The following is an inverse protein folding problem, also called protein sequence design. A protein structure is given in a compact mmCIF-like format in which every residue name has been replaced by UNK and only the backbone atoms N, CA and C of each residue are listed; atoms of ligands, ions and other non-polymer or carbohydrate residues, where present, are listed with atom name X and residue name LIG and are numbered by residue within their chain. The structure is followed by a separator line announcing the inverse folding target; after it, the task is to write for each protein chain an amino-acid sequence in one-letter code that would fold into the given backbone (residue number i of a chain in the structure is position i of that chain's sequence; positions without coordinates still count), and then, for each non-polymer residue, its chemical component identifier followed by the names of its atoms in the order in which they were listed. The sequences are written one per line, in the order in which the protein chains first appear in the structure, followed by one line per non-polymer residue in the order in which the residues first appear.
data_IF_211469189579
#
_entry.id   IF_211469189579
#
_cell.length_a   1.000
_cell.length_b   1.000
_cell.length_c   1.000
_cell.angle_alpha   90.00
_cell.angle_beta   90.00
_cell.angle_gamma   90.00
#
_symmetry.space_group_name_H-M   'P 1'
#
loop_
_entity.id
_entity.type
_entity.pdbx_description
1 polymer ?
#
# COMPACT_ATOMS: atom_id res chain seq x y z
N UNK A 1 -44.46 12.45 -8.62
CA UNK A 1 -43.34 12.48 -9.42
C UNK A 1 -43.14 11.15 -10.36
N UNK A 2 -43.05 10.95 -11.40
CA UNK A 2 -42.91 10.05 -12.30
C UNK A 2 -41.46 9.86 -11.85
N UNK A 3 -41.21 8.46 -11.99
CA UNK A 3 -39.33 8.56 -12.24
C UNK A 3 -39.33 8.31 -13.52
N UNK A 4 -38.11 9.08 -13.65
CA UNK A 4 -36.96 9.23 -14.86
C UNK A 4 -36.11 8.32 -15.09
N UNK A 5 -36.05 7.10 -16.13
CA UNK A 5 -35.03 6.39 -16.48
C UNK A 5 -33.95 6.77 -17.09
N UNK A 6 -33.10 6.34 -16.73
CA UNK A 6 -31.97 7.07 -17.24
C UNK A 6 -30.78 5.81 -17.53
N UNK A 7 -30.22 5.62 -18.90
CA UNK A 7 -29.54 4.48 -18.95
C UNK A 7 -27.95 4.15 -18.34
N UNK A 8 -27.83 5.08 -17.43
CA UNK A 8 -26.64 5.08 -16.31
C UNK A 8 -27.54 4.21 -15.16
N UNK A 9 -28.54 4.15 -15.03
CA UNK A 9 -29.43 3.60 -13.98
C UNK A 9 -28.65 1.99 -14.08
N UNK A 10 -28.38 1.59 -14.84
CA UNK A 10 -28.10 0.17 -15.19
C UNK A 10 -26.88 -0.45 -13.80
N UNK A 11 -26.11 0.50 -13.92
CA UNK A 11 -24.79 0.36 -12.40
C UNK A 11 -25.52 0.37 -11.20
N UNK A 12 -26.29 0.84 -11.21
CA UNK A 12 -27.44 1.10 -10.02
C UNK A 12 -28.52 0.01 -9.57
N UNK A 13 -29.32 -0.02 -10.80
CA UNK A 13 -29.94 -1.33 -10.70
C UNK A 13 -29.13 -2.66 -10.45
N UNK A 14 -28.04 -3.10 -10.94
CA UNK A 14 -27.24 -3.81 -10.68
C UNK A 14 -26.40 -4.40 -9.32
N UNK A 15 -26.57 -3.21 -8.62
CA UNK A 15 -25.97 -3.57 -7.47
C UNK A 15 -26.96 -2.93 -6.35
N UNK A 16 -28.20 -2.91 -6.86
CA UNK A 16 -29.45 -3.07 -5.91
C UNK A 16 -29.38 -1.65 -4.87
N UNK A 17 -28.89 -0.69 -5.20
CA UNK A 17 -29.13 0.72 -4.53
C UNK A 17 -29.98 1.71 -5.24
N UNK A 18 -31.11 1.35 -6.22
CA UNK A 18 -31.80 2.14 -6.77
C UNK A 18 -33.14 1.89 -5.58
N UNK A 19 -34.09 3.12 -5.66
CA UNK A 19 -35.57 3.04 -4.44
C UNK A 19 -36.25 2.48 -5.10
N UNK A 20 -36.97 2.15 -4.57
CA UNK A 20 -38.37 1.16 -5.36
C UNK A 20 -39.19 1.99 -5.86
N UNK A 21 -39.41 2.93 -6.37
CA UNK A 21 -39.87 3.92 -7.75
C UNK A 21 -38.86 3.52 -8.80
N UNK A 22 -37.47 3.32 -8.75
CA UNK A 22 -36.88 3.81 -9.64
C UNK A 22 -36.16 2.34 -10.09
N UNK A 23 -36.41 1.40 -9.19
CA UNK A 23 -36.39 0.30 -9.51
C UNK A 23 -37.57 -0.27 -10.22
N UNK A 24 -38.70 -0.44 -9.99
CA UNK A 24 -39.41 -0.66 -10.86
C UNK A 24 -39.45 -0.37 -12.30
N UNK A 25 -39.35 1.35 -12.42
CA UNK A 25 -39.60 1.71 -13.41
C UNK A 25 -38.43 1.29 -14.40
N UNK A 26 -37.58 1.44 -14.25
CA UNK A 26 -36.13 0.55 -14.37
C UNK A 26 -36.55 -0.88 -14.88
N UNK A 27 -36.92 -1.47 -14.47
CA UNK A 27 -37.41 -2.86 -14.45
C UNK A 27 -38.42 -3.13 -15.96
N UNK A 28 -39.37 -2.35 -16.14
CA UNK A 28 -40.23 -2.14 -17.28
C UNK A 28 -39.43 -2.15 -17.99
N UNK A 29 -38.43 -0.89 -18.13
CA UNK A 29 -37.73 -0.29 -19.15
C UNK A 29 -36.74 -1.28 -19.60
N UNK A 30 -36.25 -2.44 -18.90
CA UNK A 30 -35.24 -3.65 -19.17
C UNK A 30 -36.21 -4.63 -20.18
N UNK A 31 -37.12 -5.03 -20.33
CA UNK A 31 -38.03 -4.98 -21.37
C UNK A 31 -38.26 -4.84 -22.84
N UNK A 32 -37.67 -3.36 -22.86
CA UNK A 32 -37.98 -2.65 -24.09
C UNK A 32 -36.83 -2.21 -24.79
N UNK A 33 -35.29 -2.01 -24.08
CA UNK A 33 -34.10 -1.68 -23.93
C UNK A 33 -33.36 -2.72 -24.10
N UNK A 34 -32.72 -3.59 -25.25
CA UNK A 34 -32.10 -4.19 -25.30
C UNK A 34 -30.48 -3.87 -25.12
N UNK A 35 -30.30 -2.93 -25.90
CA UNK A 35 -29.08 -2.46 -24.72
C UNK A 35 -28.73 -2.44 -23.65
N UNK A 36 -29.64 -1.71 -22.23
CA UNK A 36 -29.66 -1.86 -21.47
C UNK A 36 -29.60 -3.22 -20.46
N UNK A 37 -30.32 -4.34 -21.27
CA UNK A 37 -30.50 -5.72 -21.37
C UNK A 37 -28.65 -6.30 -21.59
N UNK A 38 -27.79 -5.72 -22.36
CA UNK A 38 -26.88 -6.32 -22.61
C UNK A 38 -25.38 -6.01 -21.39
N UNK A 39 -25.77 -4.54 -21.17
CA UNK A 39 -24.99 -3.08 -20.23
C UNK A 39 -25.31 -4.35 -19.12
N UNK A 40 -26.66 -4.77 -18.19
CA UNK A 40 -26.72 -5.16 -17.21
C UNK A 40 -26.34 -6.88 -16.91
N UNK A 41 -25.61 -7.43 -18.42
CA UNK A 41 -25.26 -9.01 -18.39
C UNK A 41 -23.72 -8.69 -18.38
N UNK A 42 -23.30 -7.60 -18.76
CA UNK A 42 -21.71 -7.51 -19.05
C UNK A 42 -21.37 -7.00 -16.95
N UNK A 43 -22.43 -6.26 -16.62
CA UNK A 43 -22.26 -5.57 -15.31
C UNK A 43 -22.18 -6.95 -14.23
N UNK A 44 -23.30 -8.06 -13.99
CA UNK A 44 -23.65 -8.81 -13.32
C UNK A 44 -22.44 -9.60 -12.92
N UNK A 45 -21.74 -9.67 -13.75
CA UNK A 45 -20.32 -10.64 -12.69
C UNK A 45 -19.35 -9.88 -11.85
N UNK A 46 -19.85 -8.80 -12.28
CA UNK A 46 -18.61 -7.39 -11.33
C UNK A 46 -19.22 -7.13 -9.92
N UNK A 47 -21.30 -7.03 -10.14
CA UNK A 47 -21.62 -6.56 -9.01
C UNK A 47 -21.78 -7.44 -8.34
N UNK A 48 -22.15 -8.99 -8.73
CA UNK A 48 -21.47 -10.46 -7.86
C UNK A 48 -20.97 -10.61 -7.15
N UNK A 49 -19.20 -10.01 -7.54
CA UNK A 49 -17.89 -9.67 -6.96
C UNK A 49 -18.05 -8.89 -5.71
N UNK A 50 -18.88 -7.62 -6.13
CA UNK A 50 -18.65 -6.62 -4.97
C UNK A 50 -20.10 -7.20 -4.21
N UNK A 51 -20.92 -7.64 -4.22
CA UNK A 51 -22.26 -8.12 -3.39
C UNK A 51 -21.41 -8.94 -2.22
N UNK A 52 -20.22 -9.50 -1.94
CA UNK A 52 -19.28 -10.00 -1.00
C UNK A 52 -18.64 -9.19 0.28
N UNK A 53 -18.49 -7.71 -0.36
CA UNK A 53 -17.85 -6.98 0.06
C UNK A 53 -18.85 -5.99 0.57
N UNK A 54 -18.79 -6.59 2.20
CA UNK A 54 -19.88 -5.56 3.06
C UNK A 54 -19.04 -4.35 3.22
N UNK A 55 -20.19 -3.30 3.89
CA UNK A 55 -19.69 -1.81 4.16
C UNK A 55 -18.22 -1.73 4.63
N UNK A 56 -17.77 -0.95 3.93
CA UNK A 56 -16.33 -0.27 4.09
C UNK A 56 -16.73 0.62 4.77
N UNK A 57 -16.49 0.20 6.31
CA UNK A 57 -16.60 0.79 7.38
C UNK A 57 -15.01 1.72 7.63
N UNK A 58 -15.62 2.73 6.92
CA UNK A 58 -14.78 4.10 7.45
C UNK A 58 -14.11 3.98 8.90
N UNK A 59 -13.04 3.98 9.08
CA UNK A 59 -12.86 3.56 10.84
C UNK A 59 -12.73 5.75 11.26
N UNK A 60 -14.14 5.71 11.46
CA UNK A 60 -13.75 7.06 12.10
C UNK A 60 -14.77 6.66 13.47
N UNK A 61 -14.09 6.81 14.18
CA UNK A 61 -13.89 6.30 15.85
C UNK A 61 -15.50 6.56 16.57
N UNK A 62 -15.72 5.72 17.45
CA UNK A 62 -16.30 5.95 18.36
C UNK A 62 -17.94 6.12 18.73
N UNK A 63 -18.88 5.39 19.09
CA UNK A 63 -20.05 4.93 19.10
C UNK A 63 -21.32 5.85 19.01
N UNK A 64 -21.94 4.93 18.80
CA UNK A 64 -23.60 5.23 18.35
C UNK A 64 -23.96 3.60 18.37
N UNK A 65 -24.75 3.14 19.74
CA UNK A 65 -25.93 2.86 20.43
C UNK A 65 -26.71 1.65 19.06
N UNK A 66 -27.82 0.34 19.94
CA UNK A 66 -28.04 -0.68 19.62
C UNK A 66 -29.05 -0.28 18.51
N UNK A 67 -29.63 -1.60 17.59
CA UNK A 67 -30.59 -1.50 16.63
C UNK A 67 -31.07 -3.17 16.00
N UNK A 68 -31.26 -3.86 17.08
CA UNK A 68 -32.37 -5.02 15.95
C UNK A 68 -31.87 -5.24 14.64
N UNK A 69 -31.37 -6.50 14.39
CA UNK A 69 -31.47 -7.12 12.76
C UNK A 69 -30.52 -8.62 12.73
N UNK A 70 -31.41 -9.58 12.76
CA UNK A 70 -31.43 -11.20 12.61
C UNK A 70 -30.57 -11.53 11.27
N UNK A 71 -29.30 -11.84 11.14
CA UNK A 71 -28.86 -12.51 9.56
C UNK A 71 -27.47 -13.45 10.43
N UNK A 72 -27.86 -14.63 10.40
CA UNK A 72 -26.39 -16.01 10.47
C UNK A 72 -25.77 -15.65 9.49
N UNK A 73 -24.21 -15.59 9.50
CA UNK A 73 -22.93 -15.85 8.91
C UNK A 73 -22.04 -16.26 9.15
N UNK A 74 -22.02 -17.43 10.61
CA UNK A 74 -20.60 -18.05 10.67
C UNK A 74 -19.98 -17.97 9.44
N UNK A 75 -18.31 -17.34 9.22
CA UNK A 75 -17.38 -17.68 8.53
C UNK A 75 -16.66 -18.71 9.00
N UNK A 76 -17.05 -19.99 8.26
CA UNK A 76 -15.81 -21.28 8.83
C UNK A 76 -14.75 -21.23 8.38
N UNK A 77 -13.94 -21.95 8.68
CA UNK A 77 -12.46 -22.23 8.39
C UNK A 77 -12.46 -23.04 7.05
N UNK A 78 -13.22 -23.73 6.36
CA UNK A 78 -13.26 -24.54 5.28
C UNK A 78 -13.44 -23.09 3.81
N UNK A 79 -13.85 -21.61 4.19
CA UNK A 79 -14.12 -20.90 3.08
C UNK A 79 -12.28 -20.18 3.08
N UNK A 80 -12.24 -20.19 4.02
CA UNK A 80 -10.59 -20.03 4.18
C UNK A 80 -9.34 -20.79 3.58
N UNK A 81 -9.53 -22.22 4.00
CA UNK A 81 -9.03 -23.11 3.32
C UNK A 81 -9.25 -23.34 1.76
N UNK A 82 -10.51 -22.87 1.13
CA UNK A 82 -10.69 -22.85 -0.33
C UNK A 82 -9.93 -21.39 -0.86
N UNK A 83 -10.10 -20.71 -0.50
CA UNK A 83 -9.30 -19.24 -0.75
C UNK A 83 -7.74 -19.08 -0.95
N UNK A 84 -7.11 -20.45 0.27
CA UNK A 84 -5.81 -20.44 -0.17
C UNK A 84 -5.35 -21.67 -1.10
N UNK A 85 -6.86 -22.59 -1.76
CA UNK A 85 -6.14 -23.30 -2.84
C UNK A 85 -6.39 -22.65 -4.13
N UNK A 86 -7.54 -21.84 -4.03
CA UNK A 86 -7.82 -21.20 -5.67
C UNK A 86 -6.47 -20.25 -5.57
N UNK A 87 -5.96 -19.38 -4.94
CA UNK A 87 -4.93 -18.74 -5.10
C UNK A 87 -3.45 -19.58 -5.23
N UNK A 88 -3.09 -20.68 -5.18
CA UNK A 88 -2.09 -21.81 -5.46
C UNK A 88 -2.41 -22.04 -6.36
N UNK A 89 -3.67 -22.22 -7.17
CA UNK A 89 -3.55 -22.61 -8.40
C UNK A 89 -3.45 -22.02 -9.66
N UNK A 90 -3.98 -20.41 -8.95
CA UNK A 90 -3.53 -19.14 -9.85
C UNK A 90 -2.45 -19.19 -10.25
N UNK A 91 -1.56 -19.16 -9.30
CA UNK A 91 0.06 -19.08 -9.15
C UNK A 91 0.76 -20.04 -9.87
N UNK A 92 0.16 -21.15 -10.08
CA UNK A 92 0.93 -22.03 -10.71
C UNK A 92 0.56 -21.90 -12.49
N UNK A 93 -0.61 -21.62 -12.56
CA UNK A 93 -0.96 -21.81 -14.41
C UNK A 93 -0.06 -20.10 -14.58
N UNK A 94 -0.14 -19.05 -13.76
CA UNK A 94 0.70 -17.82 -14.26
C UNK A 94 2.26 -18.57 -14.82
N UNK A 95 2.99 -19.20 -13.91
CA UNK A 95 4.35 -19.47 -14.10
C UNK A 95 4.76 -20.85 -15.00
N UNK A 96 3.33 -21.26 -15.64
CA UNK A 96 3.63 -21.79 -16.64
C UNK A 96 3.34 -21.07 -18.10
N UNK A 97 2.56 -20.16 -17.85
CA UNK A 97 2.59 -19.71 -19.57
C UNK A 97 3.64 -18.42 -19.19
N UNK A 98 4.13 -18.42 -19.01
CA UNK A 98 5.74 -17.18 -18.61
C UNK A 98 6.53 -18.24 -19.21
N UNK A 99 6.58 -19.81 -18.88
CA UNK A 99 8.14 -19.83 -19.67
C UNK A 99 8.16 -20.21 -20.81
N UNK A 100 6.83 -20.39 -21.70
CA UNK A 100 6.72 -20.60 -23.64
C UNK A 100 6.76 -19.35 -24.38
N UNK A 101 6.98 -17.95 -23.13
CA UNK A 101 6.76 -16.68 -24.26
C UNK A 101 8.55 -16.18 -24.10
N UNK A 102 9.37 -16.69 -22.88
CA UNK A 102 10.70 -16.37 -23.09
C UNK A 102 11.86 -16.54 -24.15
N UNK A 103 11.44 -18.01 -24.45
CA UNK A 103 12.31 -18.43 -25.33
C UNK A 103 12.13 -18.27 -27.15
N UNK A 104 11.67 -17.30 -27.36
CA UNK A 104 11.06 -17.06 -28.86
C UNK A 104 12.07 -15.51 -29.26
N UNK A 105 12.07 -14.86 -27.94
CA UNK A 105 12.77 -13.32 -27.88
C UNK A 105 14.27 -12.75 -27.92
N UNK A 106 14.62 -13.76 -27.71
CA UNK A 106 15.97 -13.90 -27.19
C UNK A 106 16.89 -14.30 -28.72
N UNK A 107 16.41 -14.85 -29.63
CA UNK A 107 16.97 -14.59 -30.94
C UNK A 107 17.12 -13.69 -31.93
N UNK A 108 16.42 -12.84 -32.21
CA UNK A 108 15.86 -11.81 -32.51
C UNK A 108 16.61 -10.60 -32.22
N UNK A 109 16.83 -10.45 -31.23
CA UNK A 109 17.37 -9.54 -30.54
C UNK A 109 18.76 -9.50 -30.88
N UNK A 110 19.65 -10.53 -31.00
CA UNK A 110 20.97 -10.54 -31.12
C UNK A 110 21.78 -9.91 -32.24
N UNK A 111 20.77 -10.36 -33.49
CA UNK A 111 20.99 -10.06 -34.58
C UNK A 111 20.62 -8.48 -35.32
N UNK A 112 19.43 -8.10 -34.75
CA UNK A 112 18.97 -6.53 -35.43
C UNK A 112 19.92 -5.35 -34.90
N UNK A 113 20.48 -6.02 -33.27
CA UNK A 113 20.50 -4.30 -32.99
C UNK A 113 22.31 -3.40 -33.09
N UNK A 114 22.87 -4.58 -34.21
CA UNK A 114 24.35 -4.09 -34.80
C UNK A 114 23.97 -3.00 -36.03
N UNK A 115 23.48 -3.04 -36.44
CA UNK A 115 22.84 -2.00 -37.94
C UNK A 115 22.44 -0.43 -37.74
N UNK A 116 21.63 -0.73 -36.64
CA UNK A 116 20.98 1.11 -36.39
C UNK A 116 21.84 2.02 -35.52
N UNK A 117 23.07 1.45 -35.09
CA UNK A 117 23.09 2.37 -33.87
C UNK A 117 24.30 3.17 -34.25
N UNK A 118 24.47 3.79 -35.38
CA UNK A 118 25.15 4.82 -36.01
C UNK A 118 24.70 6.11 -36.46
N UNK A 119 23.38 6.34 -36.16
CA UNK A 119 22.64 7.73 -36.88
C UNK A 119 21.76 8.02 -35.71
N UNK A 120 21.69 8.26 -34.36
CA UNK A 120 20.93 8.80 -33.51
C UNK A 120 22.11 9.74 -32.63
N UNK A 121 23.09 10.83 -32.68
CA UNK A 121 23.40 11.73 -32.25
C UNK A 121 22.33 12.32 -31.42
N UNK A 122 21.61 11.73 -30.31
CA UNK A 122 20.63 12.62 -29.40
C UNK A 122 21.02 12.83 -27.97
N UNK A 123 21.92 13.73 -27.52
CA UNK A 123 22.24 14.10 -25.59
C UNK A 123 21.86 13.46 -25.29
N UNK A 124 21.69 12.65 -24.50
CA UNK A 124 20.96 12.28 -22.89
C UNK A 124 21.85 11.20 -22.66
N UNK A 125 22.54 12.06 -21.35
CA UNK A 125 23.36 11.10 -20.23
C UNK A 125 22.51 9.73 -19.69
N UNK A 126 22.64 8.78 -20.19
CA UNK A 126 22.78 7.68 -19.28
C UNK A 126 23.01 8.12 -18.33
N UNK A 127 22.95 7.86 -16.71
CA UNK A 127 23.46 8.20 -15.70
C UNK A 127 23.53 6.29 -15.22
N UNK A 128 25.16 5.94 -14.91
CA UNK A 128 24.94 4.42 -15.15
C UNK A 128 24.37 3.95 -13.42
N UNK A 129 23.40 2.91 -13.63
CA UNK A 129 22.61 2.55 -12.57
C UNK A 129 23.44 1.58 -12.25
N UNK A 130 24.37 2.41 -11.30
CA UNK A 130 25.39 1.32 -10.37
C UNK A 130 24.88 0.60 -9.23
N UNK A 131 24.32 -0.89 -9.38
CA UNK A 131 23.68 -1.74 -8.33
C UNK A 131 24.77 -1.38 -6.64
N UNK A 132 23.95 -0.57 -6.49
CA UNK A 132 24.38 0.13 -4.33
C UNK A 132 24.51 -1.60 -3.94
N UNK A 133 25.63 -1.76 -3.10
CA UNK A 133 25.43 -2.78 -2.45
C UNK A 133 24.36 -2.73 -1.32
N UNK A 134 23.60 -1.68 -0.98
CA UNK A 134 22.79 -1.49 -0.17
C UNK A 134 21.15 -1.11 -0.12
N UNK A 135 20.46 -1.27 0.66
CA UNK A 135 19.02 -1.38 0.36
C UNK A 135 18.47 0.04 -0.15
N UNK A 136 17.59 0.38 -0.81
CA UNK A 136 17.10 1.99 -1.03
C UNK A 136 17.14 3.03 -0.20
N UNK A 137 16.49 2.49 1.22
CA UNK A 137 17.10 3.04 2.69
C UNK A 137 18.42 3.62 2.79
N UNK A 138 18.84 2.92 2.58
CA UNK A 138 20.73 3.03 3.65
C UNK A 138 21.44 4.12 2.33
N UNK A 139 20.90 3.92 0.90
CA UNK A 139 21.34 4.54 -0.15
C UNK A 139 20.90 5.81 0.81
N UNK A 140 19.61 6.31 0.32
CA UNK A 140 18.98 7.79 0.54
C UNK A 140 19.39 8.49 2.19
N UNK A 141 19.47 7.57 3.13
CA UNK A 141 20.46 7.78 4.39
C UNK A 141 21.74 8.49 4.19
N UNK A 142 22.81 7.47 3.39
CA UNK A 142 24.00 8.43 2.92
C UNK A 142 24.05 9.50 2.17
N UNK A 143 23.16 9.75 1.34
CA UNK A 143 22.80 10.54 0.48
C UNK A 143 22.50 12.18 1.14
N UNK A 144 21.61 11.86 2.29
CA UNK A 144 21.42 13.30 2.96
C UNK A 144 22.31 13.59 3.92
N UNK A 145 21.42 14.46 4.48
CA UNK A 145 22.48 15.07 5.92
C UNK A 145 21.35 14.93 7.43
N UNK A 146 21.99 13.78 8.21
CA UNK A 146 21.34 13.29 9.31
C UNK A 146 21.13 14.33 10.51
N UNK A 147 20.07 14.30 10.53
CA UNK A 147 19.40 14.83 12.01
C UNK A 147 20.24 14.04 13.34
N UNK A 148 20.89 13.86 14.33
CA UNK A 148 21.34 13.14 15.45
C UNK A 148 20.22 13.49 16.13
N UNK A 149 19.92 11.84 16.81
CA UNK A 149 19.02 11.63 17.39
C UNK A 149 19.55 11.15 19.03
N UNK A 150 18.53 11.74 20.28
CA UNK A 150 19.03 11.44 21.43
C UNK A 150 18.14 9.90 21.49
N UNK A 151 19.15 9.09 22.11
CA UNK A 151 18.43 7.72 22.53
C UNK A 151 18.49 7.18 23.37
N UNK A 152 17.65 6.15 23.86
CA UNK A 152 18.04 5.99 25.63
C UNK A 152 19.22 4.65 25.60
N UNK A 153 19.45 4.85 26.70
CA UNK A 153 21.13 3.52 27.20
C UNK A 153 21.66 2.52 25.99
N UNK A 154 22.32 3.36 24.95
CA UNK A 154 23.01 2.43 23.90
C UNK A 154 22.46 2.44 22.50
N UNK A 155 20.81 2.79 22.76
CA UNK A 155 20.27 3.48 21.81
C UNK A 155 21.39 4.70 20.48
N UNK A 156 21.41 4.32 19.59
CA UNK A 156 22.10 5.72 18.30
C UNK A 156 21.16 5.39 17.14
N UNK A 157 20.91 7.10 16.35
CA UNK A 157 20.57 6.69 15.63
C UNK A 157 20.08 8.41 14.73
N UNK A 158 19.40 8.51 13.79
CA UNK A 158 19.58 10.29 13.09
C UNK A 158 18.47 9.69 11.97
N UNK A 159 17.95 10.85 11.67
CA UNK A 159 17.07 11.02 10.79
C UNK A 159 17.33 12.31 9.35
N UNK A 160 17.08 11.24 7.93
CA UNK A 160 17.38 12.45 6.92
C UNK A 160 15.79 12.36 6.30
N UNK A 161 15.50 13.81 6.48
CA UNK A 161 14.47 14.44 5.54
C UNK A 161 14.22 14.83 4.47
N UNK A 162 13.78 14.63 3.81
CA UNK A 162 13.34 15.14 2.50
C UNK A 162 12.08 15.62 2.19
N UNK A 163 11.75 16.63 1.88
CA UNK A 163 10.67 17.59 1.30
C UNK A 163 10.33 16.98 0.07
N UNK A 164 8.82 16.65 0.04
CA UNK A 164 8.13 16.33 -1.16
C UNK A 164 6.88 17.19 -1.54
N UNK A 165 6.41 16.74 -2.80
CA UNK A 165 5.51 17.57 -2.97
C UNK A 165 4.03 16.86 -2.27
N UNK A 166 4.03 15.65 -1.35
CA UNK A 166 2.94 15.47 -0.52
C UNK A 166 3.23 15.53 0.61
N UNK A 167 4.20 15.91 1.11
CA UNK A 167 4.65 15.98 2.32
C UNK A 167 5.96 15.58 2.60
N UNK A 168 6.39 15.04 4.14
CA UNK A 168 8.07 14.76 4.13
C UNK A 168 8.13 13.32 3.89
N UNK A 169 9.20 12.68 3.25
CA UNK A 169 9.60 11.88 3.34
C UNK A 169 11.16 11.44 4.17
N UNK A 170 11.02 10.60 5.60
CA UNK A 170 11.80 10.51 6.39
C UNK A 170 12.77 8.64 6.27
N UNK A 171 13.95 9.05 6.73
CA UNK A 171 15.01 7.95 6.48
C UNK A 171 15.25 7.90 7.76
N UNK A 172 15.08 6.77 8.24
CA UNK A 172 15.79 6.67 9.71
C UNK A 172 16.94 5.47 9.48
N UNK A 173 18.25 5.86 10.55
CA UNK A 173 18.83 4.45 10.91
C UNK A 173 18.85 4.74 12.45
N UNK A 174 18.96 3.29 13.08
CA UNK A 174 18.63 2.66 13.95
C UNK A 174 19.42 1.80 14.49
N UNK A 175 20.35 1.75 15.84
CA UNK A 175 21.17 1.49 16.04
C UNK A 175 20.89 0.80 18.00
N UNK A 176 21.12 -0.17 18.52
CA UNK A 176 21.46 -0.66 20.11
C UNK A 176 20.04 -1.08 19.97
N UNK A 177 19.71 -1.49 19.20
CA UNK A 177 17.87 -1.79 19.54
C UNK A 177 17.79 -3.89 19.67
N UNK A 178 17.77 -3.89 20.57
CA UNK A 178 17.58 -6.00 20.55
C UNK A 178 15.65 -6.22 20.84
N UNK A 179 15.63 -7.04 19.97
CA UNK A 179 14.59 -7.57 19.77
C UNK A 179 14.36 -8.74 20.86
N UNK A 180 13.25 -9.78 21.04
CA UNK A 180 11.97 -9.40 20.21
C UNK A 180 11.15 -8.03 20.66
N UNK A 181 10.76 -7.21 19.49
CA UNK A 181 9.89 -5.59 19.62
C UNK A 181 9.26 -5.50 18.20
N UNK A 182 8.00 -4.56 18.30
CA UNK A 182 7.54 -4.00 17.59
C UNK A 182 7.56 -2.61 17.96
N UNK A 183 8.16 -1.80 16.72
CA UNK A 183 8.45 -0.53 17.06
C UNK A 183 8.06 0.21 16.08
N UNK A 184 7.25 1.86 16.11
CA UNK A 184 7.25 2.57 15.09
C UNK A 184 7.92 4.18 14.85
N UNK A 185 8.37 4.65 13.63
CA UNK A 185 8.58 5.75 13.54
C UNK A 185 7.61 6.87 13.76
N UNK A 186 7.40 8.23 14.67
CA UNK A 186 6.02 8.64 14.65
C UNK A 186 6.62 10.06 14.62
N UNK A 187 5.80 10.82 13.95
CA UNK A 187 6.06 12.67 13.50
C UNK A 187 4.94 13.27 14.81
N UNK A 188 5.79 14.45 15.38
CA UNK A 188 5.45 14.72 16.81
C UNK A 188 5.01 16.69 16.05
N UNK A 189 3.70 16.52 16.00
CA UNK A 189 3.78 18.50 15.59
C UNK A 189 3.77 19.24 16.43
N UNK A 190 4.30 20.47 16.62
CA UNK A 190 4.36 21.62 17.50
C UNK A 190 3.29 21.33 18.81
N UNK A 191 1.81 21.03 18.16
CA UNK A 191 0.93 20.92 19.09
C UNK A 191 0.33 19.68 19.72
N UNK A 192 1.64 18.92 19.61
CA UNK A 192 1.57 17.39 19.99
C UNK A 192 0.69 16.48 19.61
N UNK A 193 0.13 16.55 17.66
CA UNK A 193 -0.65 15.57 17.30
C UNK A 193 0.40 14.54 17.00
N UNK A 194 0.17 13.28 16.48
CA UNK A 194 1.03 12.22 16.62
C UNK A 194 0.65 11.39 14.95
N UNK A 195 1.12 11.31 14.31
CA UNK A 195 1.14 10.89 12.88
C UNK A 195 2.29 9.26 12.88
N UNK A 196 2.17 7.96 12.47
CA UNK A 196 3.21 7.23 12.13
C UNK A 196 3.36 7.40 11.09
N UNK A 197 4.89 7.09 10.39
CA UNK A 197 5.30 7.38 9.69
C UNK A 197 5.60 6.03 9.15
N UNK A 198 6.37 5.00 9.93
CA UNK A 198 6.33 3.60 9.33
C UNK A 198 6.44 3.05 10.21
N UNK A 199 6.12 1.00 10.87
CA UNK A 199 6.10 0.77 11.10
C UNK A 199 7.52 -0.52 10.96
N UNK A 200 8.23 -1.72 12.20
CA UNK A 200 8.58 -2.53 11.95
C UNK A 200 8.69 -3.30 12.79
N UNK A 201 9.33 -4.68 12.65
CA UNK A 201 9.71 -5.49 13.82
C UNK A 201 11.34 -5.72 13.80
N UNK A 202 11.87 -5.91 15.42
CA UNK A 202 12.91 -5.87 15.39
C UNK A 202 12.82 -7.91 16.10
N UNK A 203 13.83 -8.36 15.10
CA UNK A 203 13.82 -10.00 15.82
C UNK A 203 14.91 -10.22 17.02
N UNK A 204 15.25 -10.96 17.59
CA UNK A 204 15.60 -11.37 18.70
C UNK A 204 17.24 -11.53 18.57
N UNK A 205 17.49 -11.30 17.15
CA UNK A 205 19.10 -11.18 17.18
C UNK A 205 19.69 -9.09 16.75
N UNK A 206 17.80 -8.59 16.80
CA UNK A 206 18.54 -6.81 17.65
C UNK A 206 19.17 -6.49 15.78
N UNK A 207 19.14 -4.93 15.73
CA UNK A 207 20.02 -4.03 15.11
C UNK A 207 21.10 -3.25 15.72
N UNK A 208 22.65 -3.27 15.26
CA UNK A 208 23.20 -2.47 15.61
C UNK A 208 23.95 -2.98 17.29
N UNK A 209 23.86 -4.00 17.01
CA UNK A 209 24.49 -4.87 19.11
C UNK A 209 25.32 -5.79 18.55
N UNK A 210 25.87 -5.98 19.76
CA UNK A 210 26.98 -7.43 19.40
C UNK A 210 26.25 -8.68 19.06
N UNK A 211 27.03 -9.12 17.89
CA UNK A 211 26.36 -10.47 17.79
C UNK A 211 25.58 -10.07 16.04
N UNK A 212 25.05 -8.69 15.91
CA UNK A 212 23.86 -7.98 14.82
C UNK A 212 24.62 -6.65 14.43
N UNK A 213 25.65 -6.49 14.04
CA UNK A 213 27.08 -4.80 13.72
C UNK A 213 25.78 -4.14 12.89
N UNK A 214 24.82 -4.89 12.36
CA UNK A 214 24.55 -4.20 10.62
C UNK A 214 23.15 -2.94 11.36
N UNK A 215 23.27 -1.39 11.62
CA UNK A 215 22.15 -0.57 11.51
C UNK A 215 20.73 -1.51 10.77
N UNK A 216 19.60 -1.10 11.57
CA UNK A 216 18.47 -0.61 10.32
C UNK A 216 18.19 0.55 10.09
N UNK A 217 18.13 0.14 8.44
CA UNK A 217 17.72 1.67 7.70
C UNK A 217 16.15 1.01 7.22
N UNK A 218 15.47 2.22 7.67
CA UNK A 218 13.97 1.83 7.17
C UNK A 218 13.40 3.42 6.44
N UNK A 219 12.21 3.78 6.14
CA UNK A 219 12.17 4.50 5.58
C UNK A 219 10.25 5.00 4.80
N UNK A 220 9.93 6.22 5.67
CA UNK A 220 8.17 6.34 5.32
C UNK A 220 8.04 8.06 5.01
N UNK A 221 6.70 8.30 4.79
CA UNK A 221 6.15 9.18 4.87
C UNK A 221 5.13 9.79 5.96
N UNK A 222 4.90 11.00 5.87
CA UNK A 222 4.11 11.88 6.29
C UNK A 222 3.31 12.91 5.35
N UNK A 223 1.97 13.54 5.69
CA UNK A 223 1.47 14.29 5.11
C UNK A 223 1.85 15.82 5.55
N UNK A 224 2.62 16.28 6.38
CA UNK A 224 2.81 17.35 6.83
C UNK A 224 4.28 17.63 6.30
N UNK A 225 4.48 18.81 6.14
CA UNK A 225 5.64 19.89 5.54
C UNK A 225 6.85 19.53 6.81
N UNK A 226 8.13 20.19 6.73
CA UNK A 226 8.87 19.50 7.90
C UNK A 226 8.96 20.32 8.66
N UNK A 227 8.55 21.51 8.39
CA UNK A 227 8.38 22.81 9.18
C UNK A 227 7.10 22.83 10.10
N UNK A 228 6.32 21.68 10.11
CA UNK A 228 5.28 21.00 10.66
C UNK A 228 5.37 20.13 11.82
N UNK A 229 6.20 19.76 11.75
CA UNK A 229 7.09 18.33 12.63
C UNK A 229 7.77 19.20 13.57
N UNK A 230 8.04 18.95 15.00
CA UNK A 230 8.65 19.27 15.76
C UNK A 230 9.92 18.55 16.45
N UNK A 231 9.37 17.46 16.28
CA UNK A 231 10.28 15.91 16.08
C UNK A 231 9.80 14.88 15.96
N UNK A 232 10.80 13.33 15.81
CA UNK A 232 10.17 12.68 15.54
C UNK A 232 10.67 11.27 16.84
N UNK A 233 9.50 10.98 17.09
CA UNK A 233 9.82 9.52 18.53
C UNK A 233 10.19 7.95 17.38
N UNK A 234 11.29 7.23 17.90
CA UNK A 234 10.86 5.87 17.81
C UNK A 234 10.22 5.32 18.80
N UNK A 235 9.41 4.72 19.00
CA UNK A 235 8.51 4.23 20.35
C UNK A 235 8.18 2.15 20.02
N UNK A 236 8.40 1.66 20.85
CA UNK A 236 7.83 0.52 21.05
C UNK A 236 6.37 0.59 21.30
N UNK A 237 5.51 -0.49 20.58
CA UNK A 237 4.27 -0.80 20.69
C UNK A 237 3.69 -0.77 22.13
N UNK A 238 4.65 -0.73 23.49
CA UNK A 238 4.12 -1.09 24.35
C UNK A 238 4.47 0.46 25.10
N UNK A 239 4.67 1.38 24.11
CA UNK A 239 4.91 2.75 24.62
C UNK A 239 6.18 3.30 25.43
N UNK A 240 7.31 3.17 24.97
CA UNK A 240 9.05 3.06 25.54
C UNK A 240 9.36 3.69 24.40
N UNK A 241 9.77 5.46 24.77
CA UNK A 241 10.59 5.70 23.60
C UNK A 241 12.10 5.41 23.89
N UNK A 242 12.73 5.16 22.34
CA UNK A 242 13.69 4.53 22.30
C UNK A 242 14.84 5.59 21.76
N UNK A 243 14.39 6.47 20.86
CA UNK A 243 15.00 7.87 20.04
C UNK A 243 14.04 8.62 19.80
N UNK A 244 14.42 9.93 20.13
CA UNK A 244 14.17 11.24 19.78
C UNK A 244 14.48 11.92 18.66
N UNK A 245 14.19 12.51 17.45
CA UNK A 245 15.61 13.22 16.68
C UNK A 245 14.60 14.65 16.94
N UNK A 246 14.89 15.65 17.28
CA UNK A 246 14.25 17.01 16.96
C UNK A 246 14.53 17.88 15.66
N UNK A 247 13.58 18.40 14.96
CA UNK A 247 13.69 19.18 13.61
C UNK A 247 14.14 20.46 13.55
#
# INVERSE_FOLDING_TARGET
MTSQVEHTDVGAYALGILGEPDRTAFSDHLATCPSCTAELRELSGVADALAGIGPLRDNDGADADAGTGTGTGGRGPAEVVSLLRRRKAADRRARRGTFVIGAAAAVTLVAGGIAVGTSISGESGSVPVGHSAHGPAEDAYRAGTPLAGTGASGVTGGLVLETKGWGTHAVLELRGVKGPLECELIAVSPTGERRVVTGWAVPERGYGVPGSPEPLYVHGGVAWEPAGIDRFEVRTTGGDTLLTVTV
#
